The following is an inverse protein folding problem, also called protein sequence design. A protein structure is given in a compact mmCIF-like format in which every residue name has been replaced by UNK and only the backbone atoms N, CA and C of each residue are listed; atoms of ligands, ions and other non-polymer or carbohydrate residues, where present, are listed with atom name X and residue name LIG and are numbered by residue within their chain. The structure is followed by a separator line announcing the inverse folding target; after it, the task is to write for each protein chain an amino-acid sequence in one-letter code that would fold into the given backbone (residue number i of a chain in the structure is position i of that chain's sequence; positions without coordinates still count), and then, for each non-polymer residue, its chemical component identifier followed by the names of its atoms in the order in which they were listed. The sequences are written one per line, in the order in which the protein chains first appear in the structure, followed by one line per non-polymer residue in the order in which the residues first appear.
data_IF_192610031265
#
_entry.id   IF_192610031265
#
_cell.length_a   1.000
_cell.length_b   1.000
_cell.length_c   1.000
_cell.angle_alpha   90.00
_cell.angle_beta   90.00
_cell.angle_gamma   90.00
#
_symmetry.space_group_name_H-M   'P 1'
#
loop_
_entity.id
_entity.type
_entity.pdbx_description
1 polymer ?
#
# COMPACT_ATOMS: atom_id res chain seq x y z
N UNK A 1 -7.84 -6.72 -4.45
CA UNK A 1 -7.07 -6.50 -4.06
C UNK A 1 -6.67 -4.85 -4.08
N UNK A 2 -6.33 -3.79 -5.71
CA UNK A 2 -6.80 -2.33 -5.64
C UNK A 2 -7.18 -1.59 -5.05
N UNK A 3 -8.25 -2.21 -4.75
CA UNK A 3 -10.26 -1.35 -4.55
C UNK A 3 -9.69 -1.46 -2.77
N UNK A 4 -9.22 -2.64 -2.38
CA UNK A 4 -9.16 -2.43 -0.28
C UNK A 4 -7.49 -1.84 -0.16
N UNK A 5 -6.36 -1.57 -1.12
CA UNK A 5 -5.10 -0.77 -1.42
C UNK A 5 -5.78 0.60 -0.91
N UNK A 6 -6.76 1.18 -1.97
CA UNK A 6 -6.51 2.63 -1.79
C UNK A 6 -7.94 3.04 -0.84
N UNK A 7 -8.85 1.87 -0.43
CA UNK A 7 -9.17 2.52 0.46
C UNK A 7 -8.60 2.85 1.96
N UNK A 8 -7.72 1.55 2.13
CA UNK A 8 -6.31 1.81 3.33
C UNK A 8 -5.69 3.04 3.27
N UNK A 9 -5.28 3.22 1.82
CA UNK A 9 -4.40 4.38 1.67
C UNK A 9 -4.78 5.75 1.72
N UNK A 10 -6.33 6.06 1.45
CA UNK A 10 -6.97 6.94 1.64
C UNK A 10 -7.00 7.56 3.31
N UNK A 11 -7.14 6.54 4.02
CA UNK A 11 -6.57 7.08 5.37
C UNK A 11 -5.53 7.55 6.33
N UNK A 12 -4.67 8.01 4.93
CA UNK A 12 -3.17 8.17 6.09
C UNK A 12 -3.64 10.63 5.65
N UNK A 13 -5.12 10.31 4.63
CA UNK A 13 -5.92 12.15 5.01
C UNK A 13 -6.03 12.51 6.66
N UNK A 14 -6.81 11.40 7.26
CA UNK A 14 -6.60 11.30 8.12
C UNK A 14 -5.69 11.68 9.29
N UNK A 15 -4.28 11.20 9.68
CA UNK A 15 -3.64 11.40 10.08
C UNK A 15 -3.16 12.91 10.05
N UNK A 16 -2.56 12.85 8.07
CA UNK A 16 -2.20 14.22 7.71
C UNK A 16 -3.18 15.32 8.80
N UNK A 17 -4.13 14.88 9.03
CA UNK A 17 -4.89 16.03 8.97
C UNK A 17 -4.52 16.33 11.31
N UNK A 18 -4.69 14.96 11.50
CA UNK A 18 -4.61 15.24 12.94
C UNK A 18 -2.65 15.01 13.33
N UNK A 19 -1.78 14.80 12.94
CA UNK A 19 -0.63 15.02 13.10
C UNK A 19 -0.08 16.57 12.37
N UNK A 20 -0.42 17.09 11.60
CA UNK A 20 -0.17 18.46 11.13
C UNK A 20 -1.03 19.79 12.07
N UNK A 21 -2.20 19.00 13.02
CA UNK A 21 -3.35 20.26 13.13
C UNK A 21 -3.98 20.46 12.07
N UNK A 22 -4.27 20.12 11.54
CA UNK A 22 -4.97 20.80 9.84
C UNK A 22 -6.43 19.85 9.78
N UNK A 23 -7.60 20.80 9.07
CA UNK A 23 -8.23 20.29 8.88
C UNK A 23 -9.18 18.98 7.95
N UNK A 24 -9.79 18.40 7.68
CA UNK A 24 -9.62 17.48 6.83
C UNK A 24 -9.20 18.09 5.23
N UNK A 25 -9.69 19.11 5.02
CA UNK A 25 -10.14 19.60 3.38
C UNK A 25 -8.30 19.84 3.71
N UNK A 26 -7.91 20.71 4.43
CA UNK A 26 -6.28 21.16 3.95
C UNK A 26 -5.34 19.21 3.77
N UNK A 27 -5.77 18.23 4.70
CA UNK A 27 -5.15 17.33 4.84
C UNK A 27 -5.48 16.79 3.25
N UNK A 28 -6.39 16.60 2.30
CA UNK A 28 -6.90 16.17 1.49
C UNK A 28 -6.23 17.10 0.12
N UNK A 29 -6.01 18.09 0.46
CA UNK A 29 -5.27 19.05 -0.63
C UNK A 29 -3.51 18.64 -0.80
N UNK A 30 -3.02 18.41 0.40
CA UNK A 30 -1.53 17.86 0.70
C UNK A 30 -1.67 16.38 -0.07
N UNK A 31 -2.65 15.67 0.27
CA UNK A 31 -2.46 14.37 -0.01
C UNK A 31 -2.67 13.82 -1.67
N UNK A 32 -3.26 15.15 -2.18
CA UNK A 32 -3.33 15.14 -3.61
C UNK A 32 -2.62 15.40 -4.43
N UNK A 33 -1.67 16.43 -3.50
CA UNK A 33 -0.75 16.57 -4.08
C UNK A 33 0.74 16.13 -3.89
N UNK A 34 0.95 14.92 -2.87
CA UNK A 34 1.82 14.10 -2.98
C UNK A 34 1.60 13.18 -3.73
N UNK A 35 2.16 12.92 -4.85
CA UNK A 35 2.13 12.31 -6.21
C UNK A 35 2.32 10.36 -5.99
N UNK A 36 2.48 10.05 -5.07
CA UNK A 36 2.84 8.81 -4.48
C UNK A 36 2.57 8.37 -3.59
N UNK A 37 2.23 7.19 -3.00
CA UNK A 37 2.48 6.65 -1.75
C UNK A 37 3.23 6.83 -1.00
N UNK A 38 4.49 6.49 -1.15
CA UNK A 38 6.06 6.51 -0.59
C UNK A 38 6.28 7.74 -0.28
N UNK A 39 5.71 8.85 -0.67
CA UNK A 39 5.54 10.76 -0.42
C UNK A 39 4.72 11.08 0.68
N UNK A 40 3.43 10.42 0.73
CA UNK A 40 2.78 10.43 1.75
C UNK A 40 2.89 9.73 2.99
N UNK A 41 3.65 8.30 2.89
CA UNK A 41 3.49 7.47 4.05
C UNK A 41 5.00 8.30 4.84
N UNK A 42 6.22 8.63 4.11
CA UNK A 42 6.95 9.69 4.42
C UNK A 42 6.60 10.73 5.27
N UNK A 43 5.38 11.57 4.38
CA UNK A 43 4.92 12.52 5.18
C UNK A 43 4.46 12.38 6.43
N UNK A 44 3.86 11.30 6.94
CA UNK A 44 3.12 10.68 7.80
C UNK A 44 4.10 9.99 9.17
N UNK A 45 5.07 9.87 8.92
CA UNK A 45 6.43 9.55 9.14
C UNK A 45 7.01 10.79 10.13
N UNK A 46 7.25 11.41 9.00
CA UNK A 46 7.63 12.98 10.01
C UNK A 46 7.16 13.49 10.46
N UNK A 47 5.69 13.64 10.24
CA UNK A 47 4.96 14.16 11.69
C UNK A 47 5.03 13.72 12.83
N UNK A 48 4.91 12.18 12.17
CA UNK A 48 4.67 11.61 14.04
C UNK A 48 6.35 12.20 14.73
N UNK A 49 7.15 11.99 13.91
CA UNK A 49 8.11 12.19 14.58
C UNK A 49 8.64 13.62 14.61
N UNK A 50 8.07 14.52 14.26
CA UNK A 50 8.28 16.15 14.54
C UNK A 50 7.83 16.67 16.29
N UNK A 51 7.60 15.84 17.16
CA UNK A 51 7.15 16.35 18.43
C UNK A 51 6.21 16.42 18.85
N UNK A 52 5.25 16.57 17.93
CA UNK A 52 3.66 16.48 18.46
C UNK A 52 2.87 15.08 19.00
N UNK A 53 3.68 13.95 18.52
CA UNK A 53 2.90 12.68 19.07
C UNK A 53 4.02 12.20 20.51
N UNK A 54 3.25 11.61 21.31
CA UNK A 54 3.68 10.97 22.62
C UNK A 54 4.71 9.90 21.89
N UNK A 55 5.99 9.15 22.79
CA UNK A 55 6.57 8.42 22.31
C UNK A 55 5.62 6.93 21.78
N UNK A 56 4.95 6.47 22.79
CA UNK A 56 3.59 5.20 21.86
C UNK A 56 3.11 5.51 20.68
N UNK A 57 2.65 6.53 20.59
CA UNK A 57 1.67 6.77 19.33
C UNK A 57 2.67 6.78 18.22
N UNK A 58 3.95 7.50 17.95
CA UNK A 58 5.12 7.63 17.09
C UNK A 58 5.24 5.85 16.62
N UNK A 59 5.45 5.04 17.52
CA UNK A 59 5.76 4.10 17.24
C UNK A 59 4.31 3.41 16.50
N UNK A 60 2.89 3.37 17.38
CA UNK A 60 2.47 2.74 16.78
C UNK A 60 1.89 3.20 14.79
N UNK A 61 2.01 4.63 15.01
CA UNK A 61 2.26 5.17 13.72
C UNK A 61 3.01 5.01 12.46
N UNK A 62 4.15 4.47 13.02
CA UNK A 62 5.35 4.10 12.14
C UNK A 62 5.79 2.36 12.13
N UNK A 63 4.41 1.88 12.75
CA UNK A 63 4.36 0.26 12.49
C UNK A 63 3.50 0.10 11.47
N UNK A 64 2.50 0.73 11.41
CA UNK A 64 1.17 1.11 10.49
C UNK A 64 1.63 1.62 9.26
N UNK A 65 2.35 2.60 9.35
CA UNK A 65 3.09 3.12 7.84
C UNK A 65 4.37 2.04 7.73
N UNK A 66 4.55 1.44 8.08
CA UNK A 66 6.02 0.12 7.78
C UNK A 66 5.30 -0.63 7.35
N UNK A 67 3.36 -1.32 7.88
CA UNK A 67 3.08 -1.95 7.36
C UNK A 67 2.37 -1.82 5.56
N UNK A 68 2.19 -0.68 5.81
CA UNK A 68 1.65 0.32 3.96
C UNK A 68 2.65 -0.30 3.17
N UNK A 69 3.98 0.02 3.45
CA UNK A 69 5.19 -0.04 2.49
C UNK A 69 5.42 -1.57 2.01
N UNK A 70 5.23 -2.36 3.09
CA UNK A 70 5.23 -3.80 2.65
C UNK A 70 3.89 -4.35 1.96
N UNK A 71 3.38 -3.30 1.88
CA UNK A 71 1.63 -4.45 1.42
C UNK A 71 1.70 -3.18 -0.48
N UNK A 72 2.82 -2.37 -0.53
CA UNK A 72 2.64 -1.66 -1.81
C UNK A 72 3.17 -2.43 -2.80
N UNK A 73 4.71 -3.11 -2.01
CA UNK A 73 5.84 -3.73 -2.80
C UNK A 73 4.89 -5.04 -3.69
N UNK A 74 4.01 -5.94 -2.54
CA UNK A 74 3.18 -7.10 -3.38
C UNK A 74 2.11 -6.96 -3.69
N UNK A 75 1.61 -5.31 -3.84
CA UNK A 75 0.48 -4.87 -4.99
C UNK A 75 1.04 -4.46 -6.08
N UNK A 76 2.33 -3.50 -6.29
CA UNK A 76 2.76 -3.39 -7.32
C UNK A 76 3.47 -4.60 -8.19
N UNK A 77 4.02 -5.70 -7.53
CA UNK A 77 4.08 -7.02 -7.90
C UNK A 77 2.95 -7.52 -8.84
N UNK A 78 1.84 -7.91 -8.49
CA UNK A 78 0.19 -8.21 -8.79
C UNK A 78 0.16 -7.17 -10.08
N UNK A 79 -0.05 -5.67 -9.81
CA UNK A 79 -0.50 -4.54 -10.87
C UNK A 79 0.21 -4.53 -12.08
N UNK A 80 1.57 -5.02 -12.04
CA UNK A 80 2.35 -4.72 -13.11
C UNK A 80 2.95 -6.44 -13.62
N UNK A 81 2.06 -7.21 -13.15
CA UNK A 81 2.15 -8.43 -14.09
C UNK A 81 1.27 -8.67 -15.26
N UNK A 82 1.88 -9.18 -16.43
CA UNK A 82 0.81 -9.97 -17.51
C UNK A 82 0.44 -10.90 -17.36
N UNK A 83 -1.43 -11.26 -17.41
CA UNK A 83 -1.89 -11.99 -17.24
C UNK A 83 -2.27 -12.37 -18.28
N UNK A 84 -1.29 -13.99 -19.09
CA UNK A 84 -1.80 -14.52 -20.13
C UNK A 84 -2.95 -15.70 -20.00
N UNK A 85 -3.99 -15.40 -20.93
CA UNK A 85 -4.71 -16.41 -20.73
C UNK A 85 -4.90 -17.40 -22.10
N UNK A 86 -4.66 -18.82 -21.35
CA UNK A 86 -4.78 -19.83 -22.52
C UNK A 86 -5.83 -20.56 -22.68
N UNK A 87 -6.44 -20.10 -24.21
CA UNK A 87 -7.73 -20.32 -24.52
C UNK A 87 -8.00 -21.92 -24.55
N UNK A 88 -7.17 -22.80 -24.49
CA UNK A 88 -7.76 -24.43 -24.78
C UNK A 88 -7.56 -24.81 -23.60
N UNK A 89 -6.88 -24.50 -22.59
CA UNK A 89 -6.57 -25.28 -20.75
C UNK A 89 -7.17 -24.60 -20.17
N UNK A 90 -7.60 -23.69 -20.39
CA UNK A 90 -8.24 -22.63 -18.89
C UNK A 90 -7.44 -22.66 -17.75
N UNK A 91 -5.83 -22.29 -17.93
CA UNK A 91 -4.89 -22.45 -17.08
C UNK A 91 -4.56 -20.92 -17.31
N UNK A 92 -4.70 -19.96 -15.88
CA UNK A 92 -4.19 -18.69 -15.89
C UNK A 92 -2.80 -19.23 -15.51
N UNK A 93 -2.07 -18.32 -16.34
CA UNK A 93 -0.63 -17.95 -16.50
C UNK A 93 -0.11 -16.64 -16.00
N UNK A 94 0.66 -16.13 -14.86
CA UNK A 94 0.69 -14.88 -14.82
C UNK A 94 2.21 -14.84 -15.45
N UNK A 95 2.62 -14.37 -16.55
CA UNK A 95 3.85 -13.64 -17.23
C UNK A 95 4.34 -12.66 -16.64
N UNK A 96 5.55 -12.39 -15.47
CA UNK A 96 5.76 -11.68 -15.01
C UNK A 96 6.77 -10.89 -16.11
N UNK A 97 6.53 -10.26 -16.95
CA UNK A 97 7.80 -9.55 -18.42
C UNK A 97 8.21 -8.65 -17.69
N UNK A 98 9.53 -8.46 -16.95
CA UNK A 98 10.36 -8.00 -16.96
C UNK A 98 11.23 -8.29 -18.09
N UNK A 99 10.63 -7.25 -19.20
CA UNK A 99 12.16 -6.68 -20.26
C UNK A 99 13.11 -6.15 -19.27
N UNK A 100 13.82 -7.08 -19.31
CA UNK A 100 15.40 -6.82 -18.87
C UNK A 100 16.25 -6.50 -20.08
N UNK A 101 15.88 -5.38 -20.34
CA UNK A 101 17.19 -5.17 -21.64
C UNK A 101 18.70 -5.13 -20.79
N UNK A 102 19.19 -6.22 -21.19
CA UNK A 102 20.36 -5.74 -20.94
C UNK A 102 21.32 -6.45 -22.22
N UNK A 103 22.21 -5.62 -22.85
CA UNK A 103 23.05 -5.37 -24.10
C UNK A 103 23.42 -6.07 -24.97
N UNK A 104 22.72 -7.21 -24.63
CA UNK A 104 23.48 -8.85 -25.27
C UNK A 104 22.54 -9.86 -25.40
N UNK A 105 20.94 -9.71 -24.92
CA UNK A 105 20.00 -10.68 -24.91
C UNK A 105 18.83 -10.26 -24.46
N UNK A 106 17.93 -10.67 -25.37
CA UNK A 106 16.20 -11.11 -24.64
C UNK A 106 15.84 -12.14 -24.17
N UNK A 107 15.48 -12.23 -22.83
CA UNK A 107 15.52 -13.38 -22.21
C UNK A 107 13.94 -13.08 -21.44
N UNK A 108 13.05 -13.82 -21.67
CA UNK A 108 11.88 -13.73 -21.19
C UNK A 108 11.95 -14.02 -19.81
N UNK A 109 10.83 -13.01 -19.41
CA UNK A 109 10.98 -13.18 -17.99
C UNK A 109 10.56 -14.39 -17.17
N UNK A 110 11.14 -14.84 -16.08
CA UNK A 110 10.56 -15.88 -15.24
C UNK A 110 9.10 -15.91 -15.10
N UNK A 111 8.37 -16.61 -15.78
CA UNK A 111 7.31 -17.18 -15.71
C UNK A 111 7.30 -17.69 -14.03
N UNK A 112 6.40 -16.63 -13.07
CA UNK A 112 5.96 -17.63 -11.89
C UNK A 112 4.45 -17.92 -12.29
N UNK A 113 4.10 -19.38 -12.31
CA UNK A 113 2.73 -19.53 -12.15
C UNK A 113 1.69 -19.28 -11.26
N UNK A 114 0.09 -18.70 -11.70
CA UNK A 114 -0.50 -18.35 -10.64
C UNK A 114 -1.28 -19.74 -10.28
N UNK A 115 -0.30 -20.11 -9.27
CA UNK A 115 -0.77 -21.70 -8.73
C UNK A 115 -1.62 -21.01 -7.63
N UNK A 116 -1.88 -22.36 -6.84
CA UNK A 116 -2.65 -22.27 -5.40
C UNK A 116 -2.30 -21.23 -4.51
N UNK A 117 -0.55 -20.89 -4.51
CA UNK A 117 -0.06 -20.44 -3.63
C UNK A 117 -0.32 -18.83 -3.13
N UNK A 118 0.22 -18.79 -5.31
CA UNK A 118 -0.08 -17.23 -5.40
C UNK A 118 -1.53 -16.73 -4.82
N UNK A 119 -2.39 -17.45 -5.48
CA UNK A 119 -3.98 -17.19 -4.79
C UNK A 119 -4.08 -16.88 -3.09
N UNK A 120 -3.39 -17.65 -3.03
CA UNK A 120 -3.64 -17.65 -1.45
C UNK A 120 -2.69 -16.44 -0.63
N UNK A 121 -1.36 -16.32 -1.03
CA UNK A 121 -0.71 -14.47 -0.83
C UNK A 121 -2.08 -13.64 -0.92
N UNK A 122 -2.39 -13.68 -2.55
CA UNK A 122 -3.12 -12.53 -2.61
C UNK A 122 -4.54 -12.80 -1.46
N UNK A 123 -4.71 -13.28 -0.93
CA UNK A 123 -5.85 -13.48 -0.23
C UNK A 123 -5.57 -12.75 0.98
N UNK A 124 -4.39 -13.44 1.42
CA UNK A 124 -3.41 -13.41 3.00
C UNK A 124 -3.30 -11.30 2.79
N UNK A 125 -2.75 -11.16 1.53
CA UNK A 125 -2.76 -9.74 2.03
C UNK A 125 -4.18 -8.72 1.63
N UNK A 126 -5.01 -9.36 0.78
CA UNK A 126 -6.60 -8.34 0.90
C UNK A 126 -6.88 -8.37 2.45
N UNK A 127 -6.69 -9.43 3.39
CA UNK A 127 -6.79 -9.51 5.24
C UNK A 127 -6.61 -8.86 5.53
N UNK A 128 -5.19 -9.08 5.55
CA UNK A 128 -3.86 -7.89 5.88
C UNK A 128 -3.91 -6.29 5.56
N UNK A 129 -4.59 -6.21 4.74
CA UNK A 129 -4.85 -4.85 4.15
C UNK A 129 -6.28 -4.45 5.06
N UNK A 130 -7.33 -5.13 5.00
CA UNK A 130 -8.81 -5.09 6.02
C UNK A 130 -8.17 -4.91 7.12
N UNK A 131 -7.54 -5.64 8.04
CA UNK A 131 -7.27 -5.55 9.34
C UNK A 131 -6.15 -4.31 10.02
N UNK A 132 -5.18 -3.56 8.76
CA UNK A 132 -4.75 -2.24 8.32
C UNK A 132 -5.47 -0.97 8.50
N UNK A 133 -6.63 -1.37 7.96
CA UNK A 133 -7.81 -0.68 7.45
C UNK A 133 -8.10 -0.54 9.20
N UNK A 134 -8.92 -1.41 9.58
CA UNK A 134 -9.45 -1.28 10.90
C UNK A 134 -8.27 -0.58 12.15
N UNK A 135 -6.97 -0.94 12.02
CA UNK A 135 -6.55 -0.30 13.33
C UNK A 135 -6.39 1.08 13.10
N UNK A 136 -6.15 1.35 11.08
CA UNK A 136 -5.80 2.82 11.33
C UNK A 136 -7.17 3.87 11.62
N UNK A 137 -8.07 3.55 11.24
CA UNK A 137 -9.72 3.59 11.70
C UNK A 137 -9.61 3.94 13.28
N UNK A 138 -8.98 2.64 14.03
CA UNK A 138 -9.16 3.10 15.26
C UNK A 138 -8.44 4.06 16.22
N UNK A 139 -7.30 3.71 15.59
CA UNK A 139 -5.97 5.23 15.68
C UNK A 139 -6.41 6.46 15.62
N UNK A 140 -7.11 6.72 14.51
CA UNK A 140 -7.68 8.08 14.52
C UNK A 140 -9.05 8.05 14.83
N UNK A 141 -9.52 7.43 15.34
CA UNK A 141 -10.38 7.76 16.51
C UNK A 141 -10.45 8.22 17.83
N UNK A 142 -9.27 7.26 18.31
CA UNK A 142 -8.73 7.13 19.45
C UNK A 142 -8.10 8.34 19.55
N UNK A 143 -7.28 8.82 18.89
CA UNK A 143 -6.80 10.35 18.70
C UNK A 143 -7.37 11.31 18.62
N UNK A 144 -8.54 10.58 18.36
CA UNK A 144 -9.96 12.30 17.49
C UNK A 144 -9.18 13.26 16.52
N UNK A 145 -8.80 12.01 15.65
CA UNK A 145 -7.85 13.19 14.67
C UNK A 145 -9.55 13.39 13.36
N UNK A 146 -9.21 14.38 12.55
CA UNK A 146 -10.35 14.64 11.99
C UNK A 146 -10.87 13.84 10.86
N UNK A 147 -12.28 13.24 10.77
CA UNK A 147 -12.67 12.46 10.33
C UNK A 147 -13.30 12.99 8.96
#
# INVERSE_FOLDING_TARGET
MNYSWTNTESLLIHLIAGLAGTSKQTAVIIYLTLNTTRARVDLVDRLAKSGAASGELRDRITGLTGRIRKHQSLRNHYSHSIYSFDAETGATRTITMRIADRKNALKMGRSDDVDAEALTRIRQTIEALKLLNHEIWTLVLEEGYPV
#
